data_IF_105017882946
#
_entry.id   IF_105017882946
#
_cell.length_a   1.000
_cell.length_b   1.000
_cell.length_c   1.000
_cell.angle_alpha   90.00
_cell.angle_beta   90.00
_cell.angle_gamma   90.00
#
_symmetry.space_group_name_H-M   'P 1'
#
loop_
_entity.id
_entity.type
_entity.pdbx_description
1 polymer ?
#
# COMPACT_ATOMS: atom_id res chain seq x y z
N UNK A 1 -25.09 19.38 2.48
CA UNK A 1 -24.72 17.83 3.17
C UNK A 1 -23.00 18.10 3.61
N UNK A 2 -22.92 17.88 4.78
CA UNK A 2 -20.92 17.82 5.05
C UNK A 2 -20.29 16.44 4.29
N UNK A 3 -19.36 17.24 3.53
CA UNK A 3 -18.76 16.36 2.73
C UNK A 3 -18.63 14.88 3.82
N UNK A 4 -19.18 13.69 2.80
CA UNK A 4 -18.74 12.49 3.53
C UNK A 4 -17.35 12.27 4.36
N UNK A 5 -16.87 11.98 4.97
CA UNK A 5 -15.43 11.93 5.67
C UNK A 5 -14.72 10.51 5.30
N UNK A 6 -14.33 10.92 4.23
CA UNK A 6 -13.25 9.85 3.35
C UNK A 6 -12.21 9.70 4.39
N UNK A 7 -12.01 7.99 5.29
CA UNK A 7 -10.98 7.56 6.26
C UNK A 7 -9.83 7.61 5.14
N UNK A 8 -8.42 7.46 5.49
CA UNK A 8 -7.83 6.79 5.28
C UNK A 8 -7.45 5.53 5.96
N UNK A 9 -7.43 4.16 5.61
CA UNK A 9 -6.94 3.22 6.31
C UNK A 9 -5.57 2.46 5.92
N UNK A 10 -5.61 1.65 7.32
CA UNK A 10 -4.21 1.28 6.61
C UNK A 10 -4.54 -0.24 7.04
N UNK A 11 -3.19 -0.76 6.07
CA UNK A 11 -3.15 -2.31 6.34
C UNK A 11 -1.97 -2.62 7.44
N UNK A 12 -2.48 -3.33 8.60
CA UNK A 12 -1.61 -3.57 9.30
C UNK A 12 -1.31 -5.55 9.34
N UNK A 13 -0.28 -6.07 9.82
CA UNK A 13 -0.25 -7.03 10.46
C UNK A 13 -1.13 -7.74 11.76
N UNK A 14 -1.69 -8.74 11.49
CA UNK A 14 -2.58 -9.22 12.43
C UNK A 14 -1.88 -9.07 14.34
N UNK A 15 -0.80 -9.40 14.17
CA UNK A 15 0.22 -9.48 15.65
C UNK A 15 -0.03 -8.39 16.07
N UNK A 16 -0.01 -6.93 15.23
CA UNK A 16 -0.36 -5.87 15.92
C UNK A 16 -1.09 -5.78 17.31
N UNK A 17 -2.66 -6.42 16.86
CA UNK A 17 -3.96 -6.42 17.41
C UNK A 17 -3.79 -6.91 18.81
N UNK A 18 -2.97 -7.51 19.13
CA UNK A 18 -2.55 -8.29 20.12
C UNK A 18 -1.88 -7.63 21.55
N UNK A 19 -1.52 -6.11 20.99
CA UNK A 19 -0.06 -5.23 21.54
C UNK A 19 -1.84 -4.70 22.01
N UNK A 20 -1.44 -4.55 23.73
CA UNK A 20 -2.15 -3.80 24.38
C UNK A 20 -1.79 -2.32 24.01
N UNK A 21 -2.94 -1.58 24.17
CA UNK A 21 -2.83 0.05 23.80
C UNK A 21 -2.83 0.36 22.29
N UNK A 22 -1.74 -0.03 21.91
CA UNK A 22 -1.80 -0.19 20.23
C UNK A 22 -2.82 -0.66 19.04
N UNK A 23 -3.45 -2.20 19.53
CA UNK A 23 -4.89 -2.53 19.07
C UNK A 23 -5.68 -1.96 19.52
N UNK A 24 -6.42 -0.93 20.52
CA UNK A 24 -7.02 -0.40 21.32
C UNK A 24 -7.25 1.27 19.54
N UNK A 25 -5.91 1.57 20.01
CA UNK A 25 -5.43 2.53 19.04
C UNK A 25 -5.86 2.59 17.14
N UNK A 26 -5.60 1.52 17.14
CA UNK A 26 -5.76 0.68 15.69
C UNK A 26 -6.91 0.38 15.22
N UNK A 27 -7.85 0.00 16.43
CA UNK A 27 -9.44 -0.19 16.38
C UNK A 27 -9.84 1.09 15.54
N UNK A 28 -9.69 2.05 16.64
CA UNK A 28 -10.38 3.89 16.70
C UNK A 28 -9.96 4.42 15.07
N UNK A 29 -8.59 3.81 14.38
CA UNK A 29 -8.39 4.36 13.14
C UNK A 29 -8.56 3.36 11.75
N UNK A 30 -9.58 2.33 12.30
CA UNK A 30 -10.64 1.04 11.37
C UNK A 30 -9.28 0.80 10.79
N UNK A 31 -8.22 0.28 11.27
CA UNK A 31 -7.27 -0.41 10.44
C UNK A 31 -7.35 -1.53 9.87
N UNK A 32 -7.57 -1.90 8.65
CA UNK A 32 -7.81 -3.67 8.57
C UNK A 32 -6.31 -4.58 8.91
N UNK A 33 -6.72 -5.69 9.69
CA UNK A 33 -5.80 -6.39 10.31
C UNK A 33 -5.80 -7.64 9.33
N UNK A 34 -4.18 -7.80 8.43
CA UNK A 34 -4.12 -9.01 7.84
C UNK A 34 -3.55 -9.53 8.17
N UNK A 35 -3.31 -11.24 8.09
CA UNK A 35 -2.66 -12.62 8.44
C UNK A 35 -1.64 -12.52 6.76
N UNK A 36 -0.50 -12.12 7.55
CA UNK A 36 0.44 -12.41 5.96
C UNK A 36 0.75 -13.62 5.62
N UNK A 37 0.82 -14.47 6.23
CA UNK A 37 0.76 -16.00 6.15
C UNK A 37 0.12 -17.03 5.14
N UNK A 38 -1.48 -16.22 5.48
CA UNK A 38 -2.71 -17.16 4.45
C UNK A 38 -3.26 -15.95 3.52
N UNK A 39 -3.84 -17.08 2.60
CA UNK A 39 -4.21 -16.05 1.53
C UNK A 39 -5.70 -15.47 2.60
N UNK A 40 -5.44 -14.43 3.31
CA UNK A 40 -7.06 -13.53 3.79
C UNK A 40 -7.44 -12.77 3.15
N UNK A 41 -8.41 -14.07 2.26
CA UNK A 41 -9.11 -13.72 1.50
C UNK A 41 -10.37 -12.83 2.33
N UNK A 42 -10.79 -12.77 3.10
CA UNK A 42 -11.86 -11.64 4.65
C UNK A 42 -11.38 -10.38 4.58
N UNK A 43 -9.96 -10.36 4.74
CA UNK A 43 -9.30 -8.46 4.95
C UNK A 43 -9.28 -8.03 3.03
N UNK A 44 -8.47 -8.94 2.07
CA UNK A 44 -9.04 -8.78 0.78
C UNK A 44 -10.11 -7.97 0.16
N UNK A 45 -11.17 -8.96 0.56
CA UNK A 45 -12.83 -8.92 0.60
C UNK A 45 -13.18 -7.07 1.09
N UNK A 46 -12.79 -7.35 2.11
CA UNK A 46 -12.91 -5.98 3.26
C UNK A 46 -12.00 -4.79 2.79
N UNK A 47 -10.85 -4.69 2.25
CA UNK A 47 -10.27 -3.31 1.60
C UNK A 47 -11.20 -2.80 -0.10
N UNK A 48 -11.58 -4.03 -1.08
CA UNK A 48 -12.19 -3.83 -1.83
C UNK A 48 -13.45 -3.31 -1.61
N UNK A 49 -14.32 -3.42 -0.27
CA UNK A 49 -15.58 -3.03 0.17
C UNK A 49 -15.31 -1.55 0.44
N UNK A 50 -14.14 -1.56 1.37
CA UNK A 50 -13.83 -0.02 1.49
C UNK A 50 -13.73 0.95 0.90
N UNK A 51 -12.57 0.21 -0.23
CA UNK A 51 -12.30 1.50 -1.63
C UNK A 51 -13.64 1.63 -2.49
N UNK A 52 -14.47 0.42 -3.08
CA UNK A 52 -15.68 0.83 -3.69
C UNK A 52 -16.67 1.16 -3.02
N UNK A 53 -17.18 0.87 -1.60
CA UNK A 53 -18.76 1.32 -1.35
C UNK A 53 -18.42 2.48 -0.23
N UNK A 54 -17.65 2.55 0.24
CA UNK A 54 -17.57 3.67 1.27
C UNK A 54 -16.12 4.67 0.79
N UNK A 55 -15.87 4.48 -0.42
CA UNK A 55 -14.88 5.49 -1.46
C UNK A 55 -13.78 5.90 -0.11
N UNK A 56 -13.33 5.01 0.89
CA UNK A 56 -12.54 5.04 1.88
C UNK A 56 -10.95 5.36 1.12
N UNK A 57 -9.96 5.69 1.37
CA UNK A 57 -8.61 5.21 0.63
C UNK A 57 -7.79 4.33 1.21
N UNK A 58 -6.81 3.76 0.79
CA UNK A 58 -6.06 2.48 1.65
C UNK A 58 -4.76 3.09 0.98
N UNK A 59 -3.89 2.97 2.32
CA UNK A 59 -2.41 3.34 2.46
C UNK A 59 -1.73 2.09 2.54
N UNK A 60 -1.44 1.41 1.20
CA UNK A 60 -0.35 0.34 1.32
C UNK A 60 0.76 0.50 0.83
N UNK A 61 1.93 -0.26 1.79
CA UNK A 61 3.22 -0.75 1.35
C UNK A 61 3.33 -1.89 0.15
N UNK A 62 3.60 -1.32 -0.84
CA UNK A 62 3.44 -2.64 -1.85
C UNK A 62 4.74 -3.61 -1.77
N UNK A 63 6.07 -2.94 -0.86
CA UNK A 63 7.39 -3.48 -0.20
C UNK A 63 6.58 -4.82 0.44
N UNK A 64 5.75 -5.17 1.14
CA UNK A 64 5.19 -5.88 2.35
C UNK A 64 6.12 -6.01 2.77
N UNK A 65 7.22 -5.43 3.54
CA UNK A 65 8.04 -5.46 4.63
C UNK A 65 8.79 -4.17 4.26
N UNK A 66 9.67 -4.09 5.73
CA UNK A 66 10.32 -3.16 6.02
C UNK A 66 11.97 -3.12 4.89
N UNK A 67 12.17 -2.61 3.67
CA UNK A 67 13.10 -2.80 3.25
C UNK A 67 14.62 -2.15 3.81
N UNK A 68 15.66 -3.31 4.10
CA UNK A 68 16.80 -2.35 4.28
C UNK A 68 17.82 -2.17 2.31
N UNK A 69 18.88 -0.82 3.13
CA UNK A 69 19.08 -0.24 1.30
C UNK A 69 19.93 -1.72 0.37
N UNK A 70 19.94 -2.86 1.08
CA UNK A 70 20.22 -4.02 0.08
C UNK A 70 19.80 -5.21 -0.04
N UNK A 71 18.65 -4.58 -0.33
CA UNK A 71 17.98 -5.79 -0.82
C UNK A 71 16.73 -5.81 -2.02
N UNK A 72 16.95 -6.09 -2.65
CA UNK A 72 15.97 -6.56 -4.25
C UNK A 72 14.55 -6.66 -3.32
N UNK A 73 13.94 -6.04 -3.46
CA UNK A 73 12.21 -6.02 -2.85
C UNK A 73 11.43 -6.11 -4.21
N UNK A 74 11.05 -7.15 -4.03
CA UNK A 74 9.95 -7.74 -5.25
C UNK A 74 8.70 -7.48 -5.27
N UNK A 75 7.62 -6.24 -5.55
CA UNK A 75 6.25 -5.89 -5.30
C UNK A 75 5.88 -7.14 -5.06
N UNK A 76 4.65 -6.23 -3.78
CA UNK A 76 3.59 -7.35 -3.58
C UNK A 76 2.37 -7.04 -4.42
N UNK A 77 1.61 -8.42 -4.91
CA UNK A 77 0.48 -7.43 -6.40
C UNK A 77 -0.53 -7.40 -5.54
N UNK A 78 -0.93 -7.25 -3.98
CA UNK A 78 -2.31 -7.05 -3.15
C UNK A 78 -3.07 -5.69 -3.30
N UNK A 79 -1.36 -4.26 -3.62
CA UNK A 79 -2.53 -3.25 -3.74
C UNK A 79 -2.85 -2.88 -5.40
N UNK A 80 -2.13 -3.80 -6.21
CA UNK A 80 -3.11 -3.64 -7.84
C UNK A 80 -4.11 -4.42 -8.05
N UNK A 81 -4.04 -5.56 -7.75
CA UNK A 81 -5.27 -6.53 -7.42
C UNK A 81 -6.58 -5.23 -6.96
N UNK A 82 -6.16 -4.99 -5.58
CA UNK A 82 -7.68 -4.75 -4.89
C UNK A 82 -7.77 -3.10 -5.66
N UNK A 83 -6.89 -2.38 -6.27
CA UNK A 83 -7.27 -1.77 -6.96
C UNK A 83 -7.66 -1.57 -8.69
N UNK A 84 -7.71 -2.66 -9.27
CA UNK A 84 -7.86 -3.49 -10.20
C UNK A 84 -9.54 -3.95 -10.15
N UNK A 85 -9.80 -4.55 -8.92
CA UNK A 85 -11.16 -4.89 -9.04
C UNK A 85 -11.79 -3.99 -8.15
N UNK A 86 -11.81 -2.53 -7.52
CA UNK A 86 -12.53 -1.86 -6.91
C UNK A 86 -12.76 -0.98 -7.76
N UNK A 87 -11.51 -0.87 -8.61
CA UNK A 87 -11.67 0.67 -10.17
C UNK A 87 -11.10 1.72 -9.53
N UNK A 88 -10.33 1.81 -7.99
CA UNK A 88 -9.82 2.86 -7.65
C UNK A 88 -8.56 3.06 -8.32
N UNK A 89 -8.00 4.34 -8.39
CA UNK A 89 -6.76 4.69 -9.09
C UNK A 89 -5.84 5.12 -7.95
N UNK A 90 -4.77 4.62 -8.06
CA UNK A 90 -3.69 4.60 -7.70
C UNK A 90 -2.90 5.50 -7.64
N UNK A 91 -1.99 6.18 -6.67
CA UNK A 91 -1.52 7.02 -6.15
C UNK A 91 -0.41 7.06 -5.84
N UNK A 92 0.80 6.92 -6.53
CA UNK A 92 2.49 6.76 -6.20
C UNK A 92 3.06 7.26 -5.21
N UNK A 93 3.69 6.60 -4.28
CA UNK A 93 4.04 7.69 -3.03
C UNK A 93 5.09 7.10 -2.72
N UNK A 94 6.07 8.07 -3.03
CA UNK A 94 7.64 7.89 -2.21
C UNK A 94 7.94 8.84 -0.92
N UNK A 95 8.76 7.95 0.32
CA UNK A 95 8.62 8.14 1.22
C UNK A 95 10.26 8.23 1.44
N UNK A 96 11.23 9.21 1.52
CA UNK A 96 12.56 9.33 2.04
C UNK A 96 13.08 8.24 3.34
N UNK A 97 13.63 7.51 2.59
CA UNK A 97 14.01 6.30 3.63
C UNK A 97 15.32 7.06 4.97
N UNK A 98 15.72 7.80 4.63
CA UNK A 98 16.46 8.46 6.06
C UNK A 98 15.48 8.57 7.05
N UNK A 99 16.15 7.90 8.46
CA UNK A 99 15.33 8.05 9.42
C UNK A 99 16.79 8.59 10.45
N UNK A 100 17.32 9.48 10.11
CA UNK A 100 18.31 10.01 10.95
C UNK A 100 17.56 10.93 12.36
N UNK A 101 17.82 10.64 13.39
CA UNK A 101 16.66 12.06 14.10
C UNK A 101 17.65 13.13 13.56
N UNK A 102 16.18 14.16 13.74
CA UNK A 102 15.92 15.56 12.96
C UNK A 102 16.76 16.04 11.64
N UNK A 103 16.39 14.49 10.81
CA UNK A 103 16.48 14.94 9.21
C UNK A 103 14.59 15.14 8.80
N UNK A 104 14.14 16.15 7.75
CA UNK A 104 13.45 16.53 7.34
C UNK A 104 12.80 15.15 6.10
N UNK A 105 11.56 14.39 6.75
CA UNK A 105 11.21 13.68 5.54
C UNK A 105 10.60 13.82 5.02
N UNK A 106 10.93 13.72 3.31
CA UNK A 106 10.41 14.12 2.49
C UNK A 106 9.41 13.03 1.96
N UNK A 107 7.86 13.37 1.41
CA UNK A 107 6.89 12.57 1.00
C UNK A 107 6.70 13.56 -0.48
N UNK A 108 6.71 12.65 -1.44
CA UNK A 108 6.23 12.97 -2.99
C UNK A 108 5.32 12.42 -3.19
N UNK A 109 4.21 12.79 -3.79
CA UNK A 109 3.09 12.12 -4.44
C UNK A 109 3.53 12.12 -6.16
N UNK A 110 3.00 11.34 -7.23
CA UNK A 110 3.15 10.69 -7.99
C UNK A 110 1.50 11.25 -8.39
N UNK A 111 1.23 11.36 -10.01
CA UNK A 111 -0.03 11.19 -10.16
C UNK A 111 -1.09 9.84 -10.58
N UNK A 112 -2.29 10.21 -10.22
CA UNK A 112 -3.01 8.78 -10.34
C UNK A 112 -3.59 8.51 -11.02
N UNK A 113 -3.29 7.26 -11.75
CA UNK A 113 -3.71 6.73 -12.38
C UNK A 113 -4.32 5.42 -12.20
N UNK A 114 -5.24 4.58 -13.44
CA UNK A 114 -6.20 3.79 -13.20
C UNK A 114 -5.22 2.25 -13.77
N UNK A 115 -5.93 1.24 -12.42
CA UNK A 115 -5.61 0.01 -12.86
C UNK A 115 -6.13 -0.88 -13.85
N UNK A 116 -5.86 -1.14 -14.74
CA UNK A 116 -6.69 -2.38 -15.98
C UNK A 116 -5.82 -3.68 -16.16
N UNK A 117 -6.00 -4.00 -15.45
CA UNK A 117 -5.57 -5.33 -15.32
C UNK A 117 -6.61 -6.42 -14.80
N UNK A 118 -6.57 -7.79 -15.18
CA UNK A 118 -7.36 -8.62 -14.40
C UNK A 118 -7.41 -9.01 -12.67
N UNK A 119 -7.84 -8.49 -11.80
CA UNK A 119 -7.25 -8.88 -10.94
C UNK A 119 -7.09 -10.69 -10.08
N UNK A 120 -7.42 -11.20 -11.22
CA UNK A 120 -6.86 -13.04 -11.05
C UNK A 120 -5.60 -13.41 -12.17
N UNK A 121 -5.52 -12.34 -12.88
CA UNK A 121 -4.21 -12.84 -14.06
C UNK A 121 -2.77 -12.75 -13.12
N UNK A 122 -2.45 -13.54 -12.32
CA UNK A 122 -1.00 -13.30 -11.22
C UNK A 122 0.20 -12.76 -12.33
N UNK A 123 0.10 -12.55 -13.58
CA UNK A 123 1.14 -12.30 -14.28
C UNK A 123 1.11 -10.94 -14.41
N UNK A 124 -0.13 -10.94 -15.07
CA UNK A 124 -0.24 -9.43 -15.51
C UNK A 124 0.06 -8.30 -13.96
N UNK A 125 -0.80 -8.81 -12.91
CA UNK A 125 -0.84 -8.26 -11.70
C UNK A 125 0.59 -8.23 -10.91
N UNK A 126 1.39 -8.67 -11.03
CA UNK A 126 2.82 -8.76 -10.99
C UNK A 126 3.73 -8.01 -11.48
N UNK A 127 3.20 -7.98 -12.85
CA UNK A 127 4.12 -7.10 -13.75
C UNK A 127 3.57 -5.74 -13.61
N UNK A 128 2.88 -5.35 -13.05
CA UNK A 128 1.91 -3.85 -12.95
C UNK A 128 2.40 -3.40 -12.07
N UNK A 129 2.68 -4.57 -10.93
CA UNK A 129 3.15 -3.86 -9.52
C UNK A 129 4.51 -3.86 -9.24
N UNK A 130 5.42 -4.34 -10.01
CA UNK A 130 6.85 -4.23 -10.36
C UNK A 130 6.93 -2.94 -11.24
N UNK A 131 6.18 -2.62 -12.31
CA UNK A 131 6.11 -1.37 -12.82
C UNK A 131 5.83 0.28 -11.60
N UNK A 132 4.72 -0.30 -11.35
CA UNK A 132 4.49 0.64 -9.67
C UNK A 132 5.53 1.05 -8.77
N UNK A 133 6.42 -0.25 -8.47
CA UNK A 133 7.23 -0.33 -7.42
C UNK A 133 8.25 0.89 -8.39
N UNK A 134 8.40 0.53 -9.27
CA UNK A 134 9.51 1.70 -10.28
C UNK A 134 8.88 2.99 -10.23
N UNK A 135 7.73 3.50 -10.44
CA UNK A 135 7.27 4.50 -10.74
C UNK A 135 7.78 5.15 -9.55
N UNK A 136 7.55 4.77 -8.43
CA UNK A 136 7.73 4.97 -6.40
C UNK A 136 9.38 5.81 -6.55
N UNK A 137 9.79 4.48 -6.70
CA UNK A 137 11.33 4.71 -7.09
C UNK A 137 11.97 5.82 -7.44
N UNK A 138 11.36 6.12 -8.83
CA UNK A 138 11.84 7.30 -9.72
C UNK A 138 11.38 8.42 -8.93
N UNK A 139 10.33 8.35 -8.13
CA UNK A 139 10.13 9.62 -7.67
C UNK A 139 10.99 10.34 -6.65
N UNK A 140 11.81 9.29 -6.24
CA UNK A 140 12.72 9.84 -5.16
C UNK A 140 14.13 9.95 -5.91
N UNK A 141 14.05 9.99 -6.88
CA UNK A 141 15.12 10.30 -8.02
C UNK A 141 16.38 8.77 -8.38
N UNK A 142 17.14 9.07 -8.86
CA UNK A 142 17.83 8.12 -9.74
C UNK A 142 18.54 7.15 -8.91
N UNK A 143 19.41 7.49 -7.53
CA UNK A 143 19.36 6.67 -6.85
C UNK A 143 18.92 5.58 -5.76
N UNK A 144 17.58 5.59 -6.37
CA UNK A 144 16.58 4.65 -6.04
C UNK A 144 16.29 3.95 -7.13
N UNK A 145 16.08 4.11 -8.31
CA UNK A 145 15.96 3.24 -9.41
C UNK A 145 16.68 2.17 -9.80
N UNK A 146 17.75 2.25 -9.52
CA UNK A 146 19.31 0.96 -9.71
C UNK A 146 18.83 0.28 -9.13
N UNK A 147 18.09 0.26 -8.03
CA UNK A 147 17.70 -0.88 -7.01
C UNK A 147 16.97 -1.85 -7.45
N UNK A 148 16.22 -1.97 -8.37
CA UNK A 148 15.30 -2.74 -8.76
C UNK A 148 15.47 -3.42 -10.29
N UNK A 149 16.91 -3.12 -10.50
CA UNK A 149 17.45 -4.29 -11.70
C UNK A 149 18.06 -5.49 -11.45
#
# INVERSE_FOLDING_TARGET
>A
ALPEKRMIRIMAKQELRRVPFVGWVMEKFRVIFVNRGAHDIAAYQQCVDALEQEHDKMLVFIEGTRCNRDKHVRAKTGAVRMAAASGAPVVPVFVTRNKTPFCPIRVIFGEPYPVHVDPEDHAACQQASDALLKTIYQLGGDSYADQIS
#
